data_IF_028106461079
#
_entry.id   IF_028106461079
#
_cell.length_a   1.000
_cell.length_b   1.000
_cell.length_c   1.000
_cell.angle_alpha   90.00
_cell.angle_beta   90.00
_cell.angle_gamma   90.00
#
_symmetry.space_group_name_H-M   'P 1'
#
loop_
_entity.id
_entity.type
_entity.pdbx_description
1 polymer ?
#
# COMPACT_ATOMS: atom_id res chain seq x y z
N UNK A 1 25.73 7.13 -8.98
CA UNK A 1 25.62 5.64 -8.67
C UNK A 1 25.65 4.82 -10.12
N UNK A 2 26.48 3.66 -10.48
CA UNK A 2 26.05 2.78 -11.24
C UNK A 2 25.22 1.78 -10.49
N UNK A 3 24.21 1.39 -11.12
CA UNK A 3 23.59 -0.23 -10.64
C UNK A 3 24.07 -0.92 -11.67
N UNK A 4 24.83 -2.15 -11.23
CA UNK A 4 25.39 -3.36 -11.37
C UNK A 4 24.58 -4.49 -11.46
N UNK A 5 23.58 -4.47 -10.71
CA UNK A 5 22.27 -5.63 -10.41
C UNK A 5 21.03 -5.34 -9.87
N UNK A 6 20.20 -5.74 -10.79
CA UNK A 6 18.65 -5.46 -10.53
C UNK A 6 18.25 -6.75 -9.71
N UNK A 7 17.97 -6.59 -8.39
CA UNK A 7 17.22 -7.88 -7.86
C UNK A 7 15.60 -7.71 -7.61
N UNK A 8 15.03 -9.00 -7.76
CA UNK A 8 13.27 -8.74 -8.21
C UNK A 8 12.80 -9.68 -7.33
N UNK A 9 12.43 -9.45 -6.06
CA UNK A 9 11.52 -10.34 -4.77
C UNK A 9 10.65 -10.56 -5.44
N UNK A 10 9.50 -11.64 -6.03
CA UNK A 10 8.49 -11.89 -6.19
C UNK A 10 8.32 -11.84 -7.39
N UNK A 11 7.63 -12.44 -8.18
CA UNK A 11 7.37 -12.70 -9.40
C UNK A 11 5.65 -12.70 -10.18
N UNK A 12 4.98 -12.24 -9.22
CA UNK A 12 3.33 -12.01 -9.55
C UNK A 12 2.94 -10.23 -10.44
N UNK A 13 1.93 -10.32 -10.98
CA UNK A 13 1.46 -9.60 -11.41
C UNK A 13 2.18 -8.18 -11.48
N UNK A 14 2.12 -7.36 -10.60
CA UNK A 14 3.27 -6.73 -10.16
C UNK A 14 4.01 -6.10 -11.12
N UNK A 15 4.94 -7.35 -10.32
CA UNK A 15 6.41 -7.47 -11.69
C UNK A 15 6.58 -7.61 -12.70
N UNK A 16 5.84 -8.42 -13.05
CA UNK A 16 5.45 -8.92 -14.69
C UNK A 16 4.68 -7.34 -15.49
N UNK A 17 4.07 -6.34 -14.66
CA UNK A 17 3.80 -5.01 -15.75
C UNK A 17 4.58 -4.24 -15.15
N UNK A 18 5.58 -4.34 -14.53
CA UNK A 18 6.70 -3.54 -14.18
C UNK A 18 7.32 -3.61 -15.08
N UNK A 19 8.07 -4.93 -15.72
CA UNK A 19 9.01 -5.49 -16.84
C UNK A 19 8.36 -5.03 -17.70
N UNK A 20 7.15 -5.03 -18.05
CA UNK A 20 6.33 -4.62 -19.47
C UNK A 20 6.27 -3.55 -19.37
N UNK A 21 6.24 -2.71 -18.98
CA UNK A 21 6.09 -1.16 -18.78
C UNK A 21 7.32 -0.39 -19.07
N UNK A 22 8.63 -0.94 -18.57
CA UNK A 22 10.46 -0.66 -17.92
C UNK A 22 10.60 -1.07 -20.10
N UNK A 23 10.12 -1.86 -20.47
CA UNK A 23 10.05 -2.99 -21.97
C UNK A 23 9.71 -1.71 -22.88
N UNK A 24 8.43 -1.22 -22.41
CA UNK A 24 7.20 -0.30 -23.40
C UNK A 24 8.26 1.54 -23.57
N UNK A 25 8.64 1.29 -21.88
CA UNK A 25 9.61 2.93 -21.76
C UNK A 25 10.98 2.68 -22.67
N UNK A 26 11.67 1.54 -22.75
CA UNK A 26 12.74 1.33 -23.00
C UNK A 26 13.85 1.62 -21.89
N UNK A 27 13.14 1.13 -20.80
CA UNK A 27 14.04 1.63 -19.68
C UNK A 27 15.66 1.17 -19.77
N UNK A 28 16.96 2.14 -19.05
CA UNK A 28 17.74 1.48 -18.95
C UNK A 28 18.18 0.36 -17.77
N UNK A 29 17.29 0.44 -16.88
CA UNK A 29 17.32 -1.11 -16.39
C UNK A 29 17.20 -2.43 -16.48
N UNK A 30 16.56 -2.49 -17.46
CA UNK A 30 16.70 -3.53 -18.36
C UNK A 30 18.14 -4.16 -19.40
N UNK A 31 18.94 -2.54 -19.07
CA UNK A 31 20.33 -2.89 -19.89
C UNK A 31 21.26 -3.32 -18.53
N UNK A 32 20.61 -3.50 -17.47
CA UNK A 32 21.68 -4.02 -16.27
C UNK A 32 22.58 -5.53 -16.16
N UNK A 33 23.21 -5.53 -16.08
CA UNK A 33 24.32 -6.14 -16.37
C UNK A 33 23.89 -7.59 -16.08
N UNK A 34 23.43 -7.38 -14.70
CA UNK A 34 22.92 -8.91 -14.03
C UNK A 34 21.46 -8.49 -13.13
N UNK A 35 20.59 -9.16 -14.03
CA UNK A 35 18.91 -9.13 -13.55
C UNK A 35 18.56 -10.60 -12.66
N UNK A 36 18.45 -10.51 -11.47
CA UNK A 36 18.05 -12.29 -10.82
C UNK A 36 16.46 -11.51 -10.26
N UNK A 37 15.76 -12.79 -10.38
CA UNK A 37 14.54 -12.70 -10.16
C UNK A 37 14.26 -13.77 -8.83
N UNK A 38 14.20 -13.59 -7.37
CA UNK A 38 13.66 -14.78 -6.73
C UNK A 38 12.29 -14.79 -6.26
N UNK A 39 11.64 -16.02 -6.84
CA UNK A 39 10.17 -16.38 -6.37
C UNK A 39 10.13 -18.09 -6.67
N UNK A 40 9.00 -18.47 -5.83
CA UNK A 40 8.68 -20.01 -6.15
C UNK A 40 8.35 -20.62 -7.50
N UNK A 41 7.64 -19.36 -7.88
CA UNK A 41 6.79 -19.66 -9.59
C UNK A 41 7.76 -19.75 -10.36
N UNK A 42 7.18 -20.30 -11.33
CA UNK A 42 7.95 -20.43 -12.74
C UNK A 42 7.82 -18.49 -13.72
N UNK A 43 9.08 -18.58 -14.02
CA UNK A 43 9.09 -16.84 -14.53
C UNK A 43 8.35 -17.54 -16.08
N UNK A 44 7.14 -16.51 -16.94
CA UNK A 44 6.70 -16.89 -17.74
C UNK A 44 7.20 -16.70 -18.79
N UNK A 45 7.27 -17.33 -20.30
CA UNK A 45 8.08 -17.53 -21.37
C UNK A 45 8.09 -16.29 -21.68
N UNK A 46 7.09 -15.21 -21.54
CA UNK A 46 7.16 -13.46 -22.57
C UNK A 46 8.30 -13.25 -21.54
N UNK A 47 8.35 -12.90 -20.41
CA UNK A 47 9.55 -12.13 -19.82
C UNK A 47 10.66 -12.41 -19.77
N UNK A 48 10.92 -13.86 -20.22
CA UNK A 48 11.83 -14.30 -20.84
C UNK A 48 12.63 -13.78 -22.04
N UNK A 49 11.55 -13.42 -22.99
CA UNK A 49 11.58 -12.90 -24.13
C UNK A 49 11.98 -11.31 -23.73
N UNK A 50 11.76 -10.89 -22.82
CA UNK A 50 12.69 -9.38 -22.82
C UNK A 50 13.37 -9.43 -21.86
N UNK A 51 13.77 -10.49 -20.95
CA UNK A 51 15.00 -10.31 -19.98
C UNK A 51 15.73 -11.75 -20.28
N UNK A 52 16.43 -11.97 -21.69
CA UNK A 52 16.59 -13.81 -21.94
C UNK A 52 17.47 -14.15 -20.33
N UNK A 53 18.31 -12.99 -20.40
CA UNK A 53 19.66 -13.14 -19.17
C UNK A 53 19.35 -13.19 -17.70
N UNK A 54 17.83 -13.02 -17.70
CA UNK A 54 17.72 -13.07 -15.93
C UNK A 54 18.14 -14.28 -15.35
N UNK A 55 18.30 -14.48 -14.31
CA UNK A 55 18.84 -15.07 -13.68
C UNK A 55 17.33 -15.67 -12.50
N UNK A 56 17.09 -16.86 -12.88
CA UNK A 56 15.94 -17.45 -11.98
C UNK A 56 16.08 -18.42 -10.29
N UNK A 57 16.17 -17.86 -9.41
CA UNK A 57 16.44 -18.80 -8.56
C UNK A 57 15.35 -18.62 -7.43
N UNK A 58 14.08 -20.20 -7.68
CA UNK A 58 13.42 -20.37 -7.55
C UNK A 58 13.70 -21.05 -5.85
N UNK A 59 12.79 -20.34 -5.80
CA UNK A 59 12.43 -20.51 -3.74
C UNK A 59 12.00 -19.72 -3.10
N UNK A 60 11.24 -20.03 -2.07
CA UNK A 60 10.79 -18.87 -1.21
C UNK A 60 11.88 -18.33 -0.55
N UNK A 61 11.33 -17.19 0.03
CA UNK A 61 12.07 -16.22 0.87
C UNK A 61 11.57 -16.72 2.39
N UNK A 62 12.44 -17.49 3.03
CA UNK A 62 11.57 -17.64 4.36
C UNK A 62 12.59 -16.99 5.52
N UNK A 63 11.79 -16.24 7.21
CA UNK A 63 12.93 -15.85 8.00
C UNK A 63 14.71 -16.90 8.64
N UNK A 64 14.38 -18.36 8.12
CA UNK A 64 15.58 -18.79 8.19
C UNK A 64 16.50 -18.95 7.03
N UNK A 65 15.83 -18.79 5.64
CA UNK A 65 16.85 -18.49 4.42
C UNK A 65 17.10 -17.47 3.61
N UNK A 66 16.56 -16.39 4.74
CA UNK A 66 16.58 -14.76 3.93
C UNK A 66 18.08 -14.03 3.84
N UNK A 67 18.41 -14.24 5.08
CA UNK A 67 19.76 -13.78 5.08
C UNK A 67 20.87 -14.44 4.34
N UNK A 68 21.31 -15.56 4.46
CA UNK A 68 22.04 -16.49 3.51
C UNK A 68 21.36 -16.36 1.79
N UNK A 69 20.48 -16.46 1.54
CA UNK A 69 20.07 -15.76 0.26
C UNK A 69 20.25 -14.48 -0.58
N UNK A 70 19.71 -13.51 0.32
CA UNK A 70 19.94 -12.24 -0.26
C UNK A 70 21.19 -11.90 0.42
N UNK A 71 21.82 -11.64 1.47
CA UNK A 71 23.37 -11.14 1.56
C UNK A 71 23.87 -10.90 0.62
N UNK A 72 24.52 -12.46 -0.26
CA UNK A 72 25.11 -12.43 -1.21
C UNK A 72 25.21 -11.25 -2.20
N UNK A 73 23.46 -11.03 -2.39
CA UNK A 73 23.19 -10.65 -3.46
C UNK A 73 23.16 -9.08 -3.11
N UNK A 74 23.13 -8.56 -1.99
CA UNK A 74 23.29 -7.06 -1.61
C UNK A 74 24.16 -6.73 -1.78
N UNK A 75 24.25 -5.48 -2.05
CA UNK A 75 25.91 -4.61 -2.18
C UNK A 75 25.37 -2.98 -2.54
N UNK A 76 26.29 -1.82 -2.72
CA UNK A 76 26.01 -0.76 -3.22
C UNK A 76 25.64 0.02 -4.49
N UNK A 77 25.60 -1.74 -5.04
CA UNK A 77 25.63 -1.52 -7.12
C UNK A 77 24.34 -1.80 -6.71
N UNK A 78 23.43 -2.28 -6.05
CA UNK A 78 22.28 -2.95 -6.08
C UNK A 78 21.02 -2.38 -6.19
N UNK A 79 20.13 -2.78 -6.78
CA UNK A 79 18.58 -1.75 -6.67
C UNK A 79 17.83 -3.01 -6.74
N UNK A 80 17.34 -3.10 -5.01
CA UNK A 80 16.16 -4.29 -4.76
C UNK A 80 14.86 -3.94 -4.67
N UNK A 81 14.17 -4.80 -5.71
CA UNK A 81 12.87 -4.16 -5.84
C UNK A 81 12.16 -5.36 -5.28
N UNK A 82 11.17 -5.28 -4.00
CA UNK A 82 10.79 -6.12 -3.84
C UNK A 82 8.97 -6.09 -3.52
N UNK A 83 8.71 -7.60 -3.74
CA UNK A 83 7.30 -7.15 -4.57
C UNK A 83 6.11 -8.97 -3.95
N UNK A 84 7.59 -9.36 -3.46
CA UNK A 84 6.86 -10.39 -2.19
C UNK A 84 5.85 -10.27 -1.24
N UNK A 85 5.05 -10.88 -1.18
CA UNK A 85 3.86 -11.29 -0.30
C UNK A 85 4.36 -12.27 0.71
N UNK A 86 3.22 -11.91 2.20
CA UNK A 86 3.77 -13.32 3.26
C UNK A 86 5.22 -13.25 3.34
N UNK A 87 5.65 -12.32 3.37
CA UNK A 87 7.57 -11.95 3.78
C UNK A 87 7.92 -10.81 4.40
N UNK A 88 8.58 -11.25 5.68
CA UNK A 88 8.97 -9.85 6.93
C UNK A 88 9.48 -8.63 6.14
N UNK A 89 9.02 -7.79 5.44
CA UNK A 89 9.32 -6.78 4.43
C UNK A 89 10.44 -5.93 5.56
N UNK A 90 10.37 -5.37 6.83
CA UNK A 90 10.74 -4.87 7.48
C UNK A 90 12.58 -5.65 7.93
N UNK A 91 12.61 -6.95 7.94
CA UNK A 91 13.90 -7.48 7.54
C UNK A 91 14.74 -7.54 6.31
N UNK A 92 13.85 -7.93 5.50
CA UNK A 92 14.54 -7.11 3.78
C UNK A 92 15.09 -5.59 3.91
N UNK A 93 14.15 -4.70 4.26
CA UNK A 93 15.03 -3.14 4.59
C UNK A 93 16.17 -3.27 5.58
N UNK A 94 15.94 -4.14 6.55
CA UNK A 94 17.18 -3.92 7.87
C UNK A 94 18.87 -4.69 6.55
N UNK A 95 18.25 -5.94 6.17
CA UNK A 95 19.24 -6.37 5.12
C UNK A 95 19.45 -6.01 3.75
N UNK A 96 19.35 -4.98 3.62
CA UNK A 96 19.47 -3.68 2.52
C UNK A 96 20.06 -2.89 2.79
N UNK A 97 19.89 -1.87 3.97
CA UNK A 97 20.47 -1.22 4.88
C UNK A 97 21.96 -1.65 5.52
N UNK A 98 22.35 -2.75 5.79
CA UNK A 98 22.70 -3.59 6.33
C UNK A 98 24.30 -3.46 4.82
N UNK A 99 23.43 -3.47 3.84
CA UNK A 99 24.08 -4.25 2.70
C UNK A 99 24.81 -2.63 2.09
N UNK A 100 24.28 -1.55 2.47
CA UNK A 100 23.78 -0.42 1.82
C UNK A 100 23.33 -0.82 0.22
N UNK A 101 22.28 -1.40 0.17
CA UNK A 101 21.47 -1.40 -0.56
C UNK A 101 20.44 -0.57 -1.46
N UNK A 102 20.14 -0.23 -2.11
CA UNK A 102 19.44 0.50 -2.91
C UNK A 102 17.69 -0.16 -2.56
N UNK A 103 16.79 -0.24 -1.86
CA UNK A 103 15.45 -0.94 -1.92
C UNK A 103 14.44 0.34 -2.01
N UNK A 104 13.51 -0.67 -2.54
CA UNK A 104 11.73 -0.45 -3.05
C UNK A 104 10.90 -1.26 -3.02
N UNK A 105 10.20 -0.95 -2.21
CA UNK A 105 8.23 -1.82 -2.20
C UNK A 105 7.31 -1.05 -2.72
N UNK A 106 6.17 -1.48 -2.63
CA UNK A 106 4.91 -1.48 -2.89
C UNK A 106 3.93 -1.41 -1.63
N UNK A 107 4.50 -2.35 -0.54
CA UNK A 107 3.56 -2.45 0.61
C UNK A 107 4.48 -3.13 1.94
N UNK A 108 4.16 -2.69 3.08
CA UNK A 108 4.94 -3.59 4.18
C UNK A 108 4.59 -4.34 4.61
N UNK A 109 4.83 -5.86 4.16
CA UNK A 109 4.35 -7.36 4.52
C UNK A 109 4.66 -7.41 5.98
N UNK A 110 4.22 -8.32 6.38
CA UNK A 110 4.46 -9.26 7.58
C UNK A 110 3.80 -10.76 7.69
N UNK A 111 5.38 -11.64 8.06
CA UNK A 111 5.15 -12.88 7.80
C UNK A 111 3.99 -13.28 8.98
N UNK A 112 2.49 -13.64 9.08
CA UNK A 112 1.98 -14.05 9.91
C UNK A 112 2.22 -15.53 10.64
N UNK A 113 3.09 -15.49 11.78
CA UNK A 113 3.09 -16.83 12.42
C UNK A 113 1.87 -16.90 13.75
N UNK A 114 1.95 -15.69 14.19
CA UNK A 114 1.21 -16.41 15.75
C UNK A 114 -0.27 -14.64 15.69
N UNK A 115 -1.15 -15.73 16.41
CA UNK A 115 -2.21 -15.13 16.72
C UNK A 115 -1.82 -13.91 17.90
N UNK A 116 -1.64 -12.51 17.60
CA UNK A 116 -1.48 -11.07 18.24
C UNK A 116 -2.50 -11.23 18.95
N UNK A 117 -2.42 -10.89 20.72
CA UNK A 117 -3.08 -10.84 21.73
C UNK A 117 -4.15 -9.52 21.89
N UNK A 118 -2.80 -8.74 20.96
CA UNK A 118 -3.08 -7.09 20.88
C UNK A 118 -3.72 -6.46 19.82
N UNK A 119 -4.89 -6.03 19.60
CA UNK A 119 -5.74 -5.31 18.34
C UNK A 119 -4.64 -4.45 17.53
N UNK A 120 -4.20 -3.67 18.33
CA UNK A 120 -3.53 -2.86 18.37
C UNK A 120 -2.49 -2.93 17.26
N UNK A 121 -2.23 -3.84 17.76
CA UNK A 121 -0.63 -4.67 16.95
C UNK A 121 -0.76 -5.44 16.11
N UNK A 122 -2.25 -5.27 15.19
CA UNK A 122 -2.35 -5.72 13.90
C UNK A 122 -2.71 -5.02 13.35
N UNK A 123 -2.54 -3.79 13.93
CA UNK A 123 -2.95 -3.00 12.65
C UNK A 123 -1.42 -2.12 11.89
N UNK A 124 -1.20 -1.76 10.85
CA UNK A 124 -0.46 -1.01 9.72
C UNK A 124 0.50 0.43 10.11
N UNK A 125 -0.39 0.57 11.15
CA UNK A 125 0.29 1.77 11.85
C UNK A 125 1.26 1.66 13.03
N UNK A 126 1.44 -0.28 13.50
CA UNK A 126 2.12 -0.40 14.19
C UNK A 126 3.17 -0.87 13.68
N UNK A 127 3.00 -1.67 12.46
CA UNK A 127 4.00 -2.14 11.35
C UNK A 127 4.94 -0.63 11.02
N UNK A 128 4.18 0.47 10.51
CA UNK A 128 5.28 1.45 10.35
C UNK A 128 5.94 2.03 11.29
N UNK A 129 5.50 1.80 12.72
CA UNK A 129 6.27 2.02 14.41
C UNK A 129 7.44 0.91 14.28
N UNK A 130 7.52 -0.07 13.70
CA UNK A 130 8.12 -1.26 13.98
C UNK A 130 9.63 -0.88 12.93
N UNK A 131 8.84 -0.68 11.42
CA UNK A 131 9.93 -0.10 10.65
C UNK A 131 10.83 1.23 11.05
N UNK A 132 10.13 2.72 11.11
CA UNK A 132 10.71 3.44 11.82
C UNK A 132 11.77 3.18 13.09
N UNK A 133 11.59 2.62 14.28
CA UNK A 133 12.50 1.97 15.07
C UNK A 133 13.60 1.18 14.55
N UNK A 134 13.18 0.45 13.22
CA UNK A 134 14.12 -0.16 12.98
C UNK A 134 15.51 0.46 12.06
N UNK A 135 14.63 0.84 10.76
CA UNK A 135 15.54 2.13 10.30
C UNK A 135 16.34 3.01 11.00
N UNK A 136 15.91 3.10 11.94
CA UNK A 136 16.57 4.25 13.05
C UNK A 136 18.35 3.39 13.47
N UNK A 137 18.04 2.10 14.09
CA UNK A 137 19.11 1.49 14.44
C UNK A 137 20.33 1.52 13.45
N UNK A 138 19.64 1.07 12.24
CA UNK A 138 20.86 1.21 11.37
C UNK A 138 21.31 2.20 10.72
N UNK A 139 22.59 2.50 11.02
CA UNK A 139 23.28 3.42 10.48
C UNK A 139 23.81 3.02 8.86
N UNK A 140 22.85 3.93 8.07
CA UNK A 140 23.38 3.49 6.53
C UNK A 140 22.76 4.71 5.70
N UNK A 141 23.38 5.26 4.72
CA UNK A 141 23.67 6.85 4.03
C UNK A 141 22.58 6.40 2.80
N UNK A 142 22.16 4.75 2.38
CA UNK A 142 21.28 4.60 1.58
C UNK A 142 19.97 4.69 1.37
N UNK A 143 18.78 5.51 0.81
CA UNK A 143 17.84 5.40 0.61
C UNK A 143 16.78 4.13 0.58
N UNK A 144 15.65 4.38 1.32
CA UNK A 144 14.49 3.28 0.93
C UNK A 144 13.52 3.65 0.94
N UNK A 145 12.45 3.40 -0.19
CA UNK A 145 11.66 3.88 -0.74
C UNK A 145 10.60 2.90 -0.07
N UNK A 146 9.49 2.89 0.56
CA UNK A 146 8.50 2.04 1.11
C UNK A 146 7.77 2.44 0.54
N UNK A 147 6.36 1.53 0.58
CA UNK A 147 5.12 1.76 0.22
C UNK A 147 4.61 2.89 -1.46
N UNK A 148 5.57 2.21 -2.28
CA UNK A 148 5.90 3.21 -3.53
C UNK A 148 5.23 2.53 -4.82
N UNK A 149 3.77 3.03 -4.50
CA UNK A 149 2.88 1.94 -5.45
C UNK A 149 2.26 3.57 -5.63
N UNK A 150 0.41 3.66 -6.56
CA UNK A 150 -0.37 4.24 -6.52
C UNK A 150 -1.13 4.62 -5.12
N UNK A 151 -1.22 3.57 -4.74
CA UNK A 151 -1.48 3.21 -3.52
C UNK A 151 -1.03 1.99 -2.35
N UNK A 152 -0.44 1.83 -1.28
CA UNK A 152 0.29 3.45 -1.51
C UNK A 152 1.30 4.17 -2.11
N UNK A 153 1.60 5.29 -2.32
CA UNK A 153 2.84 6.15 -3.04
C UNK A 153 2.06 7.18 -3.62
N UNK A 154 1.85 7.22 -4.49
CA UNK A 154 1.06 8.68 -5.89
C UNK A 154 -0.04 9.49 -5.11
N UNK A 155 -0.95 8.57 -4.41
CA UNK A 155 -2.27 9.21 -3.63
C UNK A 155 -1.72 10.38 -3.00
N UNK A 156 -0.50 10.25 -2.18
CA UNK A 156 0.31 11.30 -1.49
C UNK A 156 0.49 12.38 -1.91
N UNK A 157 1.28 12.07 -3.39
CA UNK A 157 1.58 13.64 -4.06
C UNK A 157 -0.05 14.08 -4.73
N UNK A 158 -0.67 13.35 -4.74
CA UNK A 158 -1.92 14.06 -5.10
C UNK A 158 -3.24 14.79 -4.42
N UNK A 159 -2.58 14.43 -3.16
CA UNK A 159 -3.43 14.91 -1.69
C UNK A 159 -2.54 16.48 -2.12
N UNK A 160 -0.93 16.47 -2.19
CA UNK A 160 -0.80 17.72 -1.95
C UNK A 160 -0.58 18.37 -3.44
N UNK A 161 -0.94 18.02 -4.32
CA UNK A 161 -1.21 18.84 -5.24
C UNK A 161 -2.58 19.31 -5.09
N UNK A 162 -3.39 18.46 -4.87
CA UNK A 162 -4.99 19.00 -4.58
C UNK A 162 -4.70 20.74 -3.52
N UNK A 163 -3.81 20.75 -2.06
CA UNK A 163 -3.74 21.12 -1.15
C UNK A 163 -2.88 22.65 -1.77
N UNK A 164 -1.97 22.75 -2.48
CA UNK A 164 -1.35 23.49 -3.33
C UNK A 164 -1.86 23.92 -4.52
N UNK A 165 -2.65 23.90 -5.19
CA UNK A 165 -3.90 24.07 -5.93
C UNK A 165 -4.94 24.94 -5.48
N UNK A 166 -5.44 24.71 -3.99
CA UNK A 166 -6.21 25.50 -3.53
C UNK A 166 -6.26 26.78 -2.44
N UNK A 167 -4.80 26.37 -2.17
CA UNK A 167 -3.53 27.49 -1.82
C UNK A 167 -3.30 28.73 -3.01
N UNK A 168 -2.73 28.00 -3.94
CA UNK A 168 -2.78 28.96 -5.42
C UNK A 168 -4.31 30.29 -5.59
N UNK A 169 -5.33 29.29 -5.29
CA UNK A 169 -6.76 30.02 -5.16
C UNK A 169 -7.32 30.57 -3.95
N UNK A 170 -7.06 30.45 -2.92
CA UNK A 170 -7.96 30.71 -1.57
C UNK A 170 -6.94 31.04 -0.72
N UNK A 171 -5.65 30.53 -0.94
CA UNK A 171 -4.69 30.94 0.24
C UNK A 171 -3.30 31.14 -0.24
N UNK A 172 -3.27 32.18 -0.86
CA UNK A 172 -1.92 32.03 -1.93
C UNK A 172 -0.45 32.69 -0.59
N UNK A 173 -0.94 33.48 0.98
CA UNK A 173 0.28 33.26 2.03
C UNK A 173 0.90 32.15 1.85
N UNK A 174 -0.02 31.63 2.15
CA UNK A 174 0.53 29.55 2.56
C UNK A 174 1.51 28.92 1.50
N UNK A 175 1.48 29.57 0.37
CA UNK A 175 2.75 29.05 -0.99
C UNK A 175 4.00 29.28 -0.59
N UNK A 176 4.48 29.49 0.29
CA UNK A 176 5.79 29.98 0.64
C UNK A 176 6.14 29.20 1.99
N UNK A 177 5.49 28.54 2.81
CA UNK A 177 5.52 27.23 3.60
C UNK A 177 4.86 26.48 2.59
N UNK A 178 4.22 26.17 1.77
CA UNK A 178 4.45 24.79 0.69
C UNK A 178 5.95 25.08 -0.30
N UNK A 179 6.68 25.53 -0.33
CA UNK A 179 8.23 25.69 -1.14
C UNK A 179 8.83 24.99 0.00
N UNK A 180 8.95 25.65 1.66
CA UNK A 180 9.82 25.16 2.53
C UNK A 180 9.28 23.72 2.55
N UNK A 181 8.21 22.83 2.23
CA UNK A 181 7.94 21.60 2.83
C UNK A 181 7.46 21.47 4.43
N UNK A 182 6.78 23.13 4.48
CA UNK A 182 6.19 22.87 5.68
C UNK A 182 4.35 22.28 5.72
N UNK A 183 4.33 21.39 4.99
CA UNK A 183 2.92 20.82 4.80
C UNK A 183 1.91 20.77 6.38
N UNK A 184 2.21 19.90 7.22
CA UNK A 184 1.51 20.12 8.69
C UNK A 184 1.38 21.62 8.50
N UNK A 185 1.91 22.80 8.21
CA UNK A 185 1.64 24.08 9.14
C UNK A 185 0.60 24.26 8.01
N UNK A 186 0.86 24.09 6.93
CA UNK A 186 -0.45 24.29 5.54
C UNK A 186 -1.47 23.84 5.88
N UNK A 187 -1.55 22.40 6.06
CA UNK A 187 -2.95 21.49 6.75
C UNK A 187 -3.45 22.25 8.08
N UNK A 188 -2.66 22.21 8.54
CA UNK A 188 -3.49 23.08 10.33
C UNK A 188 -3.97 24.84 10.23
N UNK A 189 -3.83 24.95 8.72
CA UNK A 189 -4.44 26.26 8.34
C UNK A 189 -5.51 26.53 7.25
N UNK A 190 -5.91 25.25 6.84
CA UNK A 190 -7.12 25.19 5.51
C UNK A 190 -7.46 23.47 5.57
N UNK A 191 -7.10 22.48 5.79
CA UNK A 191 -7.46 20.94 5.75
C UNK A 191 -8.01 20.70 6.97
N UNK A 192 -9.41 20.34 6.82
CA UNK A 192 -10.32 19.89 8.14
C UNK A 192 -10.23 18.18 7.73
N UNK A 193 -10.38 17.65 6.36
CA UNK A 193 -10.74 15.94 6.35
C UNK A 193 -9.56 15.71 5.21
N UNK A 194 -9.14 14.43 4.85
CA UNK A 194 -8.37 14.03 3.52
C UNK A 194 -9.11 12.55 3.68
N UNK A 195 -10.22 12.28 2.07
CA UNK A 195 -10.21 10.81 2.02
C UNK A 195 -9.23 10.21 1.19
N UNK A 196 -8.54 8.86 0.88
CA UNK A 196 -7.97 8.56 0.12
C UNK A 196 -9.66 7.99 -0.56
N UNK A 197 -9.61 8.22 -1.91
CA UNK A 197 -11.04 7.47 -2.11
C UNK A 197 -10.58 6.84 -3.13
N UNK A 198 -11.62 5.69 -3.47
CA UNK A 198 -10.92 4.46 -4.95
C UNK A 198 -12.43 3.77 -4.85
N UNK A 199 -12.33 3.64 -5.83
CA UNK A 199 -13.64 3.10 -6.23
C UNK A 199 -13.89 1.99 -7.84
N UNK A 200 -13.89 0.68 -7.77
CA UNK A 200 -13.90 -0.11 -8.43
C UNK A 200 -14.95 -1.42 -9.03
N UNK A 201 -15.31 -0.67 -10.28
CA UNK A 201 -16.62 -1.13 -10.80
C UNK A 201 -16.44 -2.26 -11.84
N UNK A 202 -15.00 -2.97 -11.55
CA UNK A 202 -14.87 -4.31 -12.62
C UNK A 202 -15.53 -5.66 -12.27
N UNK A 203 -16.27 -6.39 -13.32
CA UNK A 203 -17.44 -6.92 -12.83
C UNK A 203 -16.21 -8.36 -13.78
N UNK A 204 -16.61 -9.75 -12.83
CA UNK A 204 -16.27 -11.10 -13.50
C UNK A 204 -17.44 -11.77 -13.67
N UNK A 205 -16.93 -13.12 -14.31
CA UNK A 205 -17.64 -14.60 -14.16
C UNK A 205 -17.70 -15.22 -13.10
N UNK A 206 -16.80 -14.93 -12.06
CA UNK A 206 -16.75 -15.72 -10.62
C UNK A 206 -17.99 -15.41 -9.92
N UNK A 207 -18.84 -16.35 -9.51
CA UNK A 207 -19.00 -16.54 -8.04
C UNK A 207 -18.76 -16.83 -6.95
N UNK A 208 -19.14 -15.52 -6.57
CA UNK A 208 -18.39 -15.33 -4.79
C UNK A 208 -19.33 -17.25 -3.81
N UNK A 209 -18.44 -17.56 -3.23
CA UNK A 209 -18.33 -18.68 -1.94
C UNK A 209 -18.21 -18.19 -0.56
N UNK A 210 -18.99 -19.33 0.38
CA UNK A 210 -18.37 -18.70 1.71
C UNK A 210 -17.15 -19.05 2.02
N UNK A 211 -16.00 -19.40 1.28
CA UNK A 211 -14.96 -19.85 1.48
C UNK A 211 -13.86 -19.46 0.80
N UNK A 212 -14.10 -18.21 -0.23
CA UNK A 212 -13.47 -17.26 -1.43
C UNK A 212 -13.31 -16.20 -1.32
N UNK A 213 -12.04 -15.53 -1.24
CA UNK A 213 -11.73 -14.35 -1.45
C UNK A 213 -11.50 -13.83 -2.70
N UNK A 214 -12.32 -12.77 -3.37
CA UNK A 214 -12.12 -12.65 -4.96
C UNK A 214 -11.70 -11.01 -4.64
N UNK A 215 -10.58 -10.77 -5.43
CA UNK A 215 -9.68 -9.14 -5.85
C UNK A 215 -9.35 -8.96 -7.28
N UNK A 216 -9.38 -7.23 -7.35
CA UNK A 216 -8.45 -7.22 -8.52
C UNK A 216 -6.98 -7.01 -8.27
N UNK A 217 -6.67 -6.96 -6.51
CA UNK A 217 -5.12 -7.02 -6.44
C UNK A 217 -5.15 -8.17 -5.90
N UNK A 218 -3.83 -7.85 -4.45
CA UNK A 218 -3.92 -9.16 -3.58
C UNK A 218 -5.54 -9.09 -2.50
N UNK A 219 -5.59 -10.85 -2.61
CA UNK A 219 -6.88 -11.13 -1.99
C UNK A 219 -6.37 -11.22 -0.52
N UNK A 220 -5.26 -11.55 -0.71
CA UNK A 220 -4.83 -11.70 0.76
C UNK A 220 -4.27 -10.80 1.36
N UNK A 221 -4.04 -9.64 1.52
CA UNK A 221 -3.78 -8.06 1.83
C UNK A 221 -5.20 -7.89 1.83
N UNK A 222 -5.89 -7.51 1.61
CA UNK A 222 -7.36 -7.39 1.11
C UNK A 222 -7.94 -7.83 2.49
N UNK A 223 -7.99 -9.20 2.43
CA UNK A 223 -8.51 -9.57 3.80
C UNK A 223 -7.97 -9.34 5.04
N UNK A 224 -6.14 -9.18 4.67
CA UNK A 224 -5.86 -8.66 6.08
C UNK A 224 -6.48 -7.47 6.54
N UNK A 225 -6.45 -6.47 4.97
CA UNK A 225 -6.70 -5.19 5.79
C UNK A 225 -8.59 -4.86 6.38
N UNK A 226 -9.40 -5.48 5.35
CA UNK A 226 -10.68 -5.69 5.98
C UNK A 226 -10.96 -6.66 7.58
N UNK A 227 -9.84 -7.62 7.83
CA UNK A 227 -9.94 -8.19 9.23
C UNK A 227 -9.59 -6.99 10.25
N UNK A 228 -8.46 -6.14 9.89
CA UNK A 228 -8.00 -5.46 11.05
C UNK A 228 -8.99 -4.39 11.65
N UNK A 229 -8.80 -4.16 12.62
CA UNK A 229 -9.40 -2.78 13.69
C UNK A 229 -9.69 -1.91 12.85
N UNK A 230 -10.57 -1.65 12.96
CA UNK A 230 -10.99 0.29 12.21
C UNK A 230 -10.52 0.70 13.16
N UNK A 231 -9.24 1.61 12.11
CA UNK A 231 -8.74 2.98 12.39
C UNK A 231 -8.40 3.75 11.35
N UNK A 232 -8.58 5.39 12.40
CA UNK A 232 -8.32 6.83 11.29
C UNK A 232 -7.34 7.70 11.98
N UNK A 233 -7.06 8.71 11.48
CA UNK A 233 -6.55 10.06 12.12
C UNK A 233 -7.51 10.79 11.88
N UNK A 234 -7.33 11.43 13.43
CA UNK A 234 -7.98 12.27 14.18
C UNK A 234 -7.83 13.39 14.74
N UNK A 235 -8.17 14.24 15.16
CA UNK A 235 -7.82 15.15 16.18
C UNK A 235 -8.80 15.28 17.39
N UNK A 236 -9.49 14.71 16.95
CA UNK A 236 -10.60 13.49 18.87
C UNK A 236 -11.19 12.61 18.24
N UNK A 237 -12.12 11.56 19.18
CA UNK A 237 -12.40 10.32 18.67
C UNK A 237 -13.58 10.60 18.07
N UNK A 238 -13.68 10.34 17.12
CA UNK A 238 -14.65 9.92 15.80
C UNK A 238 -16.01 9.61 17.03
N UNK A 239 -16.04 8.74 17.80
CA UNK A 239 -17.44 8.24 18.47
C UNK A 239 -16.95 7.48 19.93
N UNK A 240 -17.25 7.39 20.49
CA UNK A 240 -17.04 6.93 21.80
C UNK A 240 -16.19 5.93 21.96
N UNK A 241 -16.29 4.80 20.77
CA UNK A 241 -15.89 3.76 20.78
C UNK A 241 -14.69 3.33 20.17
N UNK A 242 -14.21 4.78 19.78
CA UNK A 242 -12.77 4.72 19.45
C UNK A 242 -11.75 5.23 20.68
N UNK A 243 -10.61 4.91 20.97
CA UNK A 243 -10.06 4.93 21.62
C UNK A 243 -8.36 5.47 21.18
N UNK A 244 -8.00 6.55 21.41
CA UNK A 244 -6.74 7.10 21.31
C UNK A 244 -5.71 6.09 21.33
N UNK A 245 -4.16 5.58 20.24
CA UNK A 245 -3.85 5.00 19.79
C UNK A 245 -2.85 5.39 21.30
N UNK A 246 -2.09 3.98 21.98
CA UNK A 246 -0.91 4.10 22.42
C UNK A 246 0.37 4.22 21.87
N UNK A 247 0.56 3.81 20.63
CA UNK A 247 1.66 3.74 20.04
C UNK A 247 1.69 5.19 19.05
N UNK A 248 0.81 5.38 18.43
CA UNK A 248 0.45 7.01 17.72
C UNK A 248 -0.52 7.75 17.97
N UNK A 249 0.01 8.94 18.57
CA UNK A 249 -0.88 10.24 19.17
C UNK A 249 -2.09 10.69 18.41
N UNK A 250 -1.56 10.26 16.73
CA UNK A 250 -2.41 11.07 15.89
C UNK A 250 -3.86 9.54 15.52
N UNK A 251 -3.39 8.69 16.26
CA UNK A 251 -4.49 7.81 15.27
C UNK A 251 -5.87 7.40 16.40
N UNK A 252 -6.71 7.30 16.10
CA UNK A 252 -7.51 6.34 16.84
C UNK A 252 -8.59 5.35 16.30
N UNK A 253 -8.29 4.48 17.12
CA UNK A 253 -8.77 2.97 17.10
C UNK A 253 -10.33 2.46 17.47
N UNK A 254 -11.23 1.52 16.99
CA UNK A 254 -12.07 1.15 17.70
C UNK A 254 -11.70 -0.61 17.29
N UNK A 255 -11.02 -1.45 18.64
CA UNK A 255 -10.46 -3.01 18.03
C UNK A 255 -12.05 -3.60 18.43
N UNK A 256 -13.08 -3.17 18.80
CA UNK A 256 -14.05 -4.03 18.48
C UNK A 256 -14.83 -4.27 17.11
N UNK A 257 -14.23 -3.21 16.39
CA UNK A 257 -14.89 -2.99 15.63
C UNK A 257 -14.01 -3.18 13.99
N UNK A 258 -14.20 -3.74 13.22
CA UNK A 258 -13.06 -4.19 11.93
C UNK A 258 -12.82 -3.22 10.74
N UNK A 259 -12.37 -3.17 10.02
CA UNK A 259 -12.40 -2.52 9.07
C UNK A 259 -13.74 -2.42 7.98
N UNK A 260 -13.94 -3.59 8.13
CA UNK A 260 -14.95 -3.76 6.37
C UNK A 260 -16.53 -3.53 7.22
N UNK A 261 -16.66 -2.89 8.65
CA UNK A 261 -17.73 -2.79 8.60
C UNK A 261 -18.02 -1.36 9.44
N UNK A 262 -17.14 -0.57 9.27
CA UNK A 262 -16.63 1.05 8.69
C UNK A 262 -17.28 1.77 7.51
N UNK A 263 -18.34 2.89 7.50
CA UNK A 263 -18.45 3.02 6.12
C UNK A 263 -18.37 4.59 6.41
N UNK A 264 -18.07 5.39 5.12
CA UNK A 264 -18.28 6.48 5.39
C UNK A 264 -18.61 7.01 3.50
N UNK A 265 -19.16 8.05 3.68
CA UNK A 265 -18.77 8.91 2.03
C UNK A 265 -18.25 9.85 1.27
N UNK A 266 -17.82 9.36 0.32
CA UNK A 266 -16.25 9.92 -0.41
C UNK A 266 -16.61 10.43 -1.82
N UNK A 267 -15.80 11.22 -2.64
CA UNK A 267 -16.31 11.23 -3.67
C UNK A 267 -15.16 10.36 -5.07
N UNK A 268 -15.02 10.67 -5.80
CA UNK A 268 -14.34 10.32 -6.71
C UNK A 268 -14.83 11.05 -8.41
N UNK A 269 -13.42 11.10 -8.95
CA UNK A 269 -13.76 11.48 -10.57
C UNK A 269 -13.46 10.44 -11.20
N UNK A 270 -14.75 10.09 -12.05
CA UNK A 270 -14.97 9.20 -12.90
C UNK A 270 -14.15 9.52 -14.39
N UNK A 271 -13.86 8.37 -15.35
CA UNK A 271 -13.38 8.36 -16.50
C UNK A 271 -14.03 9.55 -17.29
N UNK A 272 -15.27 9.81 -16.97
CA UNK A 272 -15.73 10.89 -17.73
C UNK A 272 -16.10 12.03 -17.39
N UNK A 273 -14.66 12.10 -16.28
CA UNK A 273 -14.32 13.63 -15.72
C UNK A 273 -15.61 14.42 -15.00
N UNK A 274 -16.37 13.20 -14.35
CA UNK A 274 -17.55 13.36 -13.75
C UNK A 274 -17.23 13.34 -11.73
N UNK A 275 -17.33 14.22 -11.15
CA UNK A 275 -17.06 14.28 -9.64
C UNK A 275 -18.67 13.36 -9.25
N UNK A 276 -18.34 12.23 -8.73
CA UNK A 276 -19.38 11.31 -7.88
C UNK A 276 -18.79 10.90 -6.61
N UNK A 277 -20.32 10.82 -5.49
CA UNK A 277 -20.20 10.13 -4.20
C UNK A 277 -19.82 8.64 -4.60
N UNK A 278 -19.52 8.27 -3.81
CA UNK A 278 -19.36 6.82 -3.26
C UNK A 278 -19.84 6.36 -1.71
N UNK A 279 -19.93 5.15 -1.15
CA UNK A 279 -19.95 4.75 -0.18
C UNK A 279 -19.35 3.46 0.40
N UNK A 280 -18.31 4.22 0.70
CA UNK A 280 -17.33 3.32 0.51
C UNK A 280 -16.86 2.61 1.89
N UNK A 281 -16.35 0.98 2.15
CA UNK A 281 -15.21 0.62 3.07
C UNK A 281 -14.63 1.67 3.96
N UNK A 282 -13.92 2.16 5.12
CA UNK A 282 -13.13 2.71 5.30
C UNK A 282 -12.18 1.63 6.19
N UNK A 283 -11.41 0.78 5.38
CA UNK A 283 -10.58 0.01 4.87
C UNK A 283 -9.05 0.44 5.30
N UNK A 284 -8.17 -0.02 6.61
CA UNK A 284 -7.11 0.18 6.88
C UNK A 284 -5.74 -0.19 5.74
N UNK A 285 -5.01 1.23 5.87
CA UNK A 285 -4.31 1.55 4.77
C UNK A 285 -2.95 2.56 5.26
N UNK A 286 -2.04 2.30 4.42
CA UNK A 286 -0.66 3.15 4.82
C UNK A 286 -0.90 4.58 5.10
N UNK A 287 -2.04 5.11 3.87
CA UNK A 287 -2.19 6.73 4.02
C UNK A 287 -2.61 7.42 4.97
N UNK A 288 -3.38 6.61 5.87
CA UNK A 288 -3.73 6.95 7.26
C UNK A 288 -3.30 7.48 7.92
N UNK A 289 -1.94 6.67 7.75
CA UNK A 289 -0.39 7.05 8.97
C UNK A 289 0.43 7.64 7.69
N UNK A 290 1.23 7.68 6.83
CA UNK A 290 1.90 8.29 6.22
C UNK A 290 1.25 9.85 6.37
N UNK A 291 0.39 10.07 5.64
CA UNK A 291 -0.31 11.60 5.40
C UNK A 291 -0.44 12.32 7.42
N UNK A 292 -0.91 11.24 7.92
CA UNK A 292 -1.10 11.94 9.68
C UNK A 292 0.44 12.21 9.62
N UNK A 293 1.44 11.94 9.64
CA UNK A 293 3.10 12.53 9.52
C UNK A 293 2.83 13.52 8.88
N UNK A 294 2.49 13.19 7.86
CA UNK A 294 2.88 14.51 6.61
C UNK A 294 2.08 16.35 6.84
N UNK A 295 0.90 15.94 7.27
CA UNK A 295 -0.04 16.79 7.58
C UNK A 295 -0.49 17.06 9.00
N UNK A 296 0.09 16.26 9.97
CA UNK A 296 -0.41 16.22 11.48
C UNK A 296 0.74 17.06 12.20
N UNK A 297 0.17 18.08 13.31
CA UNK A 297 0.87 18.45 13.85
C UNK A 297 0.39 17.74 15.62
N UNK A 298 1.71 17.70 16.69
CA UNK A 298 0.82 17.60 17.85
C UNK A 298 -0.47 18.42 18.18
N UNK A 299 -0.51 19.45 18.06
CA UNK A 299 -1.90 20.43 17.89
C UNK A 299 -2.93 20.07 17.16
N UNK A 300 -2.71 19.56 16.12
CA UNK A 300 -3.42 19.29 14.79
C UNK A 300 -3.18 18.35 14.05
N UNK A 301 -3.95 17.21 13.69
CA UNK A 301 -4.30 16.23 12.95
C UNK A 301 -5.83 16.44 12.03
N UNK A 302 -5.14 16.54 10.78
CA UNK A 302 -6.67 16.06 10.09
C UNK A 302 -7.21 15.13 10.41
N UNK A 303 -8.71 14.93 10.01
CA UNK A 303 -9.66 13.51 10.23
C UNK A 303 -8.72 12.84 8.14
N UNK A 304 -8.40 11.55 8.66
CA UNK A 304 -7.50 10.92 7.65
C UNK A 304 -8.46 9.64 7.03
N UNK A 305 -8.66 8.53 6.34
CA UNK A 305 -9.43 7.54 6.08
C UNK A 305 -9.63 7.29 4.41
N UNK A 306 -8.71 5.65 4.63
CA UNK A 306 -8.77 5.39 2.76
C UNK A 306 -10.21 4.55 3.02
N UNK A 307 -11.19 5.23 1.85
CA UNK A 307 -12.71 5.50 1.91
C UNK A 307 -12.73 4.13 0.00
N UNK A 308 -13.14 2.96 0.51
CA UNK A 308 -13.39 1.68 -1.09
C UNK A 308 -13.74 1.58 -1.18
N UNK A 309 -14.55 1.46 -2.23
CA UNK A 309 -15.85 1.04 -3.28
C UNK A 309 -15.25 -0.03 -3.61
N UNK A 310 -15.14 -1.42 -3.28
CA UNK A 310 -14.85 -2.45 -4.01
C UNK A 310 -15.38 -3.03 -4.95
N UNK A 311 -14.60 -3.64 -6.18
CA UNK A 311 -15.44 -4.46 -7.40
C UNK A 311 -16.87 -5.43 -6.73
N UNK A 312 -17.72 -5.47 -7.12
CA UNK A 312 -18.81 -6.01 -6.80
C UNK A 312 -18.67 -7.66 -6.03
N UNK A 313 -18.06 -8.45 -7.11
CA UNK A 313 -17.54 -9.39 -5.95
C UNK A 313 -16.94 -9.77 -5.01
N UNK A 314 -16.35 -8.95 -4.83
CA UNK A 314 -14.81 -8.54 -3.56
C UNK A 314 -16.03 -7.84 -2.15
N UNK A 315 -16.53 -7.31 -2.70
CA UNK A 315 -18.32 -6.66 -1.73
C UNK A 315 -18.55 -8.02 -1.13
N UNK A 316 -18.98 -8.84 -2.22
CA UNK A 316 -19.69 -9.80 -2.14
C UNK A 316 -18.89 -10.80 -1.17
N UNK A 317 -17.79 -10.62 -1.25
CA UNK A 317 -17.32 -11.94 -0.54
C UNK A 317 -16.64 -11.20 0.81
N UNK A 318 -17.31 -10.00 1.30
CA UNK A 318 -16.41 -9.71 2.47
C UNK A 318 -18.18 -9.73 2.94
N UNK A 319 -19.10 -10.40 2.46
CA UNK A 319 -20.24 -9.78 3.31
C UNK A 319 -20.51 -11.50 3.34
N UNK A 320 -20.13 -12.41 2.78
CA UNK A 320 -20.13 -13.92 3.09
C UNK A 320 -19.36 -14.08 4.17
N UNK A 321 -17.73 -13.49 4.27
CA UNK A 321 -17.02 -13.84 5.22
C UNK A 321 -17.33 -13.09 6.49
N UNK A 322 -18.26 -12.24 6.64
CA UNK A 322 -19.06 -11.79 7.52
C UNK A 322 -20.11 -12.89 8.04
N UNK A 323 -20.95 -13.28 7.27
CA UNK A 323 -22.02 -14.39 7.50
C UNK A 323 -21.54 -15.39 8.00
N UNK A 324 -19.97 -15.46 7.99
CA UNK A 324 -19.53 -17.11 8.53
C UNK A 324 -18.29 -16.15 9.65
N UNK A 325 -19.16 -15.66 10.11
CA UNK A 325 -18.58 -14.92 11.46
C UNK A 325 -16.71 -14.38 11.27
N UNK A 326 -16.46 -13.66 10.19
CA UNK A 326 -15.25 -13.38 10.06
C UNK A 326 -14.11 -14.49 9.27
N UNK A 327 -14.55 -15.68 9.33
CA UNK A 327 -13.55 -16.54 9.25
C UNK A 327 -13.05 -16.42 7.77
N UNK A 328 -11.35 -16.33 8.03
CA UNK A 328 -10.66 -16.33 6.73
C UNK A 328 -10.96 -17.43 5.80
N UNK A 329 -11.08 -16.78 4.24
CA UNK A 329 -11.74 -17.69 3.43
C UNK A 329 -10.15 -18.63 3.35
N UNK A 330 -10.45 -19.74 2.59
CA UNK A 330 -9.28 -20.66 2.48
C UNK A 330 -8.53 -20.38 0.90
N UNK A 331 -9.55 -20.04 0.15
CA UNK A 331 -9.00 -19.73 -1.21
C UNK A 331 -9.04 -18.24 -1.52
N UNK A 332 -8.26 -17.80 -1.79
CA UNK A 332 -8.04 -15.90 -2.91
C UNK A 332 -7.75 -16.11 -3.92
N UNK A 333 -8.43 -15.84 -5.08
CA UNK A 333 -8.09 -15.68 -6.38
C UNK A 333 -8.27 -14.10 -6.42
N UNK A 334 -7.38 -13.59 -7.27
CA UNK A 334 -7.25 -12.81 -8.02
C UNK A 334 -7.56 -12.67 -9.32
N UNK A 335 -8.26 -11.63 -9.38
CA UNK A 335 -9.12 -11.51 -10.92
C UNK A 335 -7.92 -10.60 -11.69
N UNK A 336 -7.58 -11.28 -13.13
CA UNK A 336 -6.78 -10.60 -13.97
C UNK A 336 -7.94 -9.83 -15.34
N UNK A 337 -7.22 -8.61 -16.23
CA UNK A 337 -8.14 -7.80 -16.77
C UNK A 337 -8.60 -8.82 -17.94
N UNK A 338 -8.24 -9.76 -18.15
CA UNK A 338 -8.89 -11.02 -18.97
C UNK A 338 -10.01 -11.37 -18.00
N UNK A 339 -10.09 -11.53 -17.42
CA UNK A 339 -11.39 -12.16 -16.58
C UNK A 339 -12.38 -10.88 -16.10
N UNK A 340 -11.92 -9.79 -16.39
CA UNK A 340 -13.00 -8.46 -16.62
C UNK A 340 -13.64 -8.49 -17.73
N UNK A 341 -15.36 -8.35 -17.42
CA UNK A 341 -16.29 -9.23 -18.44
C UNK A 341 -17.08 -7.15 -19.10
N UNK A 342 -17.36 -6.47 -18.26
CA UNK A 342 -17.96 -5.18 -18.28
C UNK A 342 -16.69 -4.09 -19.30
N UNK A 343 -16.52 -3.44 -20.48
CA UNK A 343 -15.60 -3.04 -21.10
C UNK A 343 -15.17 -1.74 -20.94
N UNK A 344 -16.58 -0.97 -19.70
CA UNK A 344 -16.27 0.06 -19.14
C UNK A 344 -15.86 0.37 -17.87
N UNK A 345 -15.68 -0.88 -17.51
CA UNK A 345 -15.15 -1.48 -15.65
C UNK A 345 -13.70 -0.33 -15.87
N UNK A 346 -13.77 0.07 -14.63
CA UNK A 346 -12.46 0.54 -14.16
C UNK A 346 -12.61 0.87 -12.88
N UNK A 347 -10.83 0.99 -12.29
CA UNK A 347 -10.80 1.38 -10.75
C UNK A 347 -9.95 2.85 -11.17
N UNK A 348 -11.15 3.52 -10.25
CA UNK A 348 -10.69 4.76 -10.06
C UNK A 348 -10.03 5.48 -8.77
N UNK A 349 -8.53 5.83 -8.72
CA UNK A 349 -7.93 6.16 -7.41
C UNK A 349 -8.22 7.97 -7.30
N UNK A 350 -8.29 8.56 -6.33
CA UNK A 350 -8.34 9.86 -6.08
C UNK A 350 -7.85 10.23 -4.84
N UNK A 351 -7.45 11.74 -3.80
CA UNK A 351 -7.57 12.03 -3.61
C UNK A 351 -8.68 13.48 -3.15
N UNK A 352 -9.37 12.96 -1.84
CA UNK A 352 -10.82 14.00 -1.59
C UNK A 352 -10.18 14.72 -0.55
N UNK A 353 -10.00 16.32 -0.54
CA UNK A 353 -9.39 17.27 0.64
C UNK A 353 -10.35 18.26 0.91
N UNK A 354 -11.07 18.10 2.00
CA UNK A 354 -12.00 19.00 2.61
C UNK A 354 -11.24 20.05 3.36
N UNK A 355 -11.81 21.58 3.13
CA UNK A 355 -10.68 22.59 3.59
C UNK A 355 -11.82 23.34 4.18
#
# INVERSE_FOLDING_TARGET
MKIHRLLLLGCGTIQRSLIELLKQKRHALLKTPEIICICPEAIPEYILDIIPELIHIKTYITDENMHKLLSPLMDNNTLCIDLTVDTDSIKIIELARQNNTLYINTSIEEYKKDKIENPEKETLYYQNIKLQKSIKKIKSNISVFESSGANPGLISNLTMAAIHKYCEEHKPHLLEHIRKNKWSYVASKCVHMIHCAEKDTQETHYKPTNNTMYQTWSPAGFVSEALSPSFLSSPVAPTPDYHKSRFNPKMFINPNKRSMDSFTTSYIITPNNKVEPIRGRMITHNEVVSMSELFGTPKYTPIISYVYDSCPISQQSLELMKQNNYKEPKHNIAIYQDDVINKDGYDSLGACVFF
#
